data_IF_199980818115
#
_entry.id   IF_199980818115
#
_cell.length_a   1.000
_cell.length_b   1.000
_cell.length_c   1.000
_cell.angle_alpha   90.00
_cell.angle_beta   90.00
_cell.angle_gamma   90.00
#
_symmetry.space_group_name_H-M   'P 1'
#
loop_
_entity.id
_entity.type
_entity.pdbx_description
1 polymer ?
#
# COMPACT_ATOMS: atom_id res chain seq x y z
N UNK A 1 42.32 -23.20 -22.68
CA UNK A 1 42.46 -21.33 -22.86
C UNK A 1 40.71 -20.86 -22.96
N UNK A 2 39.69 -21.95 -22.49
CA UNK A 2 38.23 -21.61 -22.91
C UNK A 2 37.69 -21.70 -21.46
N UNK A 3 38.34 -22.76 -20.71
CA UNK A 3 37.27 -23.04 -19.88
C UNK A 3 37.87 -21.73 -18.46
N UNK A 4 38.60 -20.84 -18.76
CA UNK A 4 39.30 -19.99 -17.98
C UNK A 4 37.95 -18.43 -17.73
N UNK A 5 38.05 -18.61 -19.30
CA UNK A 5 37.49 -17.08 -20.25
C UNK A 5 35.52 -17.59 -19.77
N UNK A 6 35.19 -18.96 -19.33
CA UNK A 6 33.75 -18.89 -19.64
C UNK A 6 33.96 -18.94 -18.03
N UNK A 7 34.64 -19.45 -17.05
CA UNK A 7 34.66 -19.17 -15.36
C UNK A 7 34.77 -18.08 -14.68
N UNK A 8 35.11 -16.93 -15.76
CA UNK A 8 35.38 -15.54 -15.27
C UNK A 8 34.07 -15.21 -15.86
N UNK A 9 33.42 -15.47 -17.09
CA UNK A 9 32.30 -14.64 -17.26
C UNK A 9 30.62 -15.62 -16.87
N UNK A 10 31.19 -16.42 -15.96
CA UNK A 10 30.23 -17.27 -15.04
C UNK A 10 29.99 -16.04 -13.61
N UNK A 11 31.05 -15.74 -13.07
CA UNK A 11 32.02 -15.30 -11.43
C UNK A 11 31.26 -13.63 -12.23
N UNK A 12 31.75 -12.68 -13.03
CA UNK A 12 30.85 -11.76 -13.19
C UNK A 12 29.29 -11.56 -13.13
N UNK A 13 28.37 -12.39 -14.07
CA UNK A 13 27.09 -13.01 -13.69
C UNK A 13 26.69 -13.07 -12.86
N UNK A 14 27.45 -14.04 -11.81
CA UNK A 14 27.12 -14.24 -10.69
C UNK A 14 27.20 -13.28 -9.70
N UNK A 15 27.85 -12.37 -9.81
CA UNK A 15 28.39 -11.42 -9.05
C UNK A 15 27.28 -9.47 -9.17
N UNK A 16 26.89 -9.85 -10.37
CA UNK A 16 26.19 -8.96 -10.99
C UNK A 16 24.46 -9.08 -10.44
N UNK A 17 24.25 -10.72 -10.63
CA UNK A 17 22.97 -10.61 -10.34
C UNK A 17 22.91 -10.96 -8.72
N UNK A 18 24.02 -11.22 -7.75
CA UNK A 18 23.81 -11.28 -6.67
C UNK A 18 23.90 -9.65 -5.92
N UNK A 19 24.77 -8.96 -6.94
CA UNK A 19 24.18 -7.20 -6.78
C UNK A 19 23.16 -6.64 -6.99
N UNK A 20 22.12 -7.15 -8.08
CA UNK A 20 20.80 -6.62 -8.32
C UNK A 20 19.77 -7.76 -7.24
N UNK A 21 20.13 -8.16 -6.65
CA UNK A 21 19.29 -9.03 -5.68
C UNK A 21 19.11 -8.37 -4.58
N UNK A 22 20.96 -7.89 -3.84
CA UNK A 22 20.41 -7.44 -2.46
C UNK A 22 20.47 -5.81 -2.76
N UNK A 23 20.36 -5.40 -4.02
CA UNK A 23 19.83 -4.05 -4.76
C UNK A 23 18.17 -3.77 -4.47
N UNK A 24 17.66 -4.75 -4.98
CA UNK A 24 16.51 -4.87 -5.08
C UNK A 24 15.85 -5.15 -3.80
N UNK A 25 16.41 -5.97 -3.03
CA UNK A 25 15.98 -6.32 -1.62
C UNK A 25 16.04 -5.08 -0.48
N UNK A 26 17.06 -4.19 -0.70
CA UNK A 26 17.16 -2.71 0.52
C UNK A 26 16.43 -1.81 -0.07
N UNK A 27 15.70 -2.00 -1.52
CA UNK A 27 15.09 -0.80 -2.18
C UNK A 27 13.65 -0.87 -1.69
N UNK A 28 12.86 -2.69 -1.29
CA UNK A 28 11.98 -3.20 -1.35
C UNK A 28 11.81 -2.81 0.26
N UNK A 29 12.86 -3.47 1.07
CA UNK A 29 13.01 -2.99 2.97
C UNK A 29 12.66 -1.22 3.11
N UNK A 30 13.31 -0.78 2.41
CA UNK A 30 13.18 0.75 2.63
C UNK A 30 12.01 1.23 2.03
N UNK A 31 11.39 0.78 1.18
CA UNK A 31 10.06 0.59 1.01
C UNK A 31 9.03 0.40 1.72
N UNK A 32 9.13 -0.72 2.09
CA UNK A 32 8.40 -1.26 4.13
C UNK A 32 8.74 -0.36 5.07
N UNK A 33 9.89 -0.26 5.26
CA UNK A 33 9.76 0.94 6.60
C UNK A 33 8.99 2.34 6.42
N UNK A 34 9.46 2.88 5.18
CA UNK A 34 8.50 4.04 4.79
C UNK A 34 7.20 4.10 4.69
N UNK A 35 6.47 2.46 4.60
CA UNK A 35 5.17 2.58 4.40
C UNK A 35 4.68 2.25 5.39
N UNK A 36 5.44 1.55 6.72
CA UNK A 36 5.41 1.72 8.39
C UNK A 36 4.84 2.99 9.28
N UNK A 37 5.87 3.62 8.33
CA UNK A 37 5.86 5.29 9.19
C UNK A 37 5.08 5.93 8.57
N UNK A 38 4.16 5.79 7.56
CA UNK A 38 3.05 6.48 7.08
C UNK A 38 2.12 5.62 7.73
N UNK A 39 1.66 4.42 7.70
CA UNK A 39 0.50 3.93 8.37
C UNK A 39 0.42 4.23 10.14
N UNK A 40 1.68 4.50 11.19
CA UNK A 40 1.71 4.88 11.91
C UNK A 40 0.74 6.33 12.00
N UNK A 41 1.72 7.27 11.16
CA UNK A 41 1.34 8.29 11.28
C UNK A 41 -0.31 8.61 11.12
N UNK A 42 -0.94 8.16 10.05
CA UNK A 42 -2.44 7.90 9.71
C UNK A 42 -3.15 7.55 10.80
N UNK A 43 -2.45 6.45 11.51
CA UNK A 43 -2.99 6.11 12.97
C UNK A 43 -3.04 6.59 13.81
N UNK A 44 -2.25 8.01 14.27
CA UNK A 44 -1.84 9.04 15.03
C UNK A 44 -2.87 10.68 14.87
N UNK A 45 -3.12 10.46 13.64
CA UNK A 45 -3.25 11.89 13.16
C UNK A 45 -4.69 11.82 12.42
N UNK A 46 -5.21 10.69 11.54
CA UNK A 46 -6.41 10.96 11.56
C UNK A 46 -7.39 9.90 12.13
N UNK A 47 -8.77 10.79 12.42
CA UNK A 47 -9.85 10.47 13.23
C UNK A 47 -11.18 10.74 12.79
N UNK A 48 -10.83 11.40 11.38
CA UNK A 48 -12.39 12.09 10.84
C UNK A 48 -12.14 11.75 9.11
N UNK A 49 -12.94 11.95 8.21
CA UNK A 49 -13.00 12.19 7.55
C UNK A 49 -12.69 12.46 6.44
N UNK A 50 -12.81 13.92 6.49
CA UNK A 50 -11.72 15.50 6.04
C UNK A 50 -9.83 15.23 6.25
N UNK A 51 -9.55 14.88 7.53
CA UNK A 51 -8.47 14.53 7.63
C UNK A 51 -8.08 13.38 6.86
N UNK A 52 -8.63 12.17 6.14
CA UNK A 52 -8.24 11.35 5.62
C UNK A 52 -8.32 11.72 4.24
N UNK A 53 -9.01 12.22 3.86
CA UNK A 53 -8.90 13.07 2.72
C UNK A 53 -7.64 13.85 2.67
N UNK A 54 -7.52 14.63 3.24
CA UNK A 54 -6.19 15.65 3.04
C UNK A 54 -5.23 14.40 3.51
N UNK A 55 -4.80 13.91 3.97
CA UNK A 55 -3.68 12.85 4.83
C UNK A 55 -3.21 11.74 3.09
N UNK A 56 -4.50 11.77 2.43
CA UNK A 56 -4.43 10.86 1.12
C UNK A 56 -3.55 11.45 0.19
N UNK A 57 -4.39 12.86 0.04
CA UNK A 57 -3.35 13.95 -0.99
C UNK A 57 -1.54 13.17 -1.22
N UNK A 58 -1.71 12.98 -2.73
CA UNK A 58 -0.29 13.03 -3.32
C UNK A 58 0.22 11.96 -2.81
N UNK A 59 -0.24 10.77 -1.74
CA UNK A 59 0.28 9.48 -1.66
C UNK A 59 -0.35 8.48 -2.07
N UNK A 60 0.02 7.36 -2.73
CA UNK A 60 0.20 5.94 -3.52
C UNK A 60 -0.73 5.09 -1.87
N UNK A 61 -2.36 5.48 -2.20
CA UNK A 61 -2.83 5.04 -1.06
C UNK A 61 -4.73 4.40 -1.63
N UNK A 62 -5.02 3.41 -1.49
CA UNK A 62 -6.23 2.79 -1.72
C UNK A 62 -6.99 2.68 -0.47
N UNK A 63 -8.26 3.41 -0.62
CA UNK A 63 -9.10 2.97 0.46
C UNK A 63 -10.35 2.89 0.09
N UNK A 64 -10.48 1.63 1.22
CA UNK A 64 -11.82 0.25 0.73
C UNK A 64 -12.66 1.36 2.38
N UNK A 65 -13.72 1.45 2.21
CA UNK A 65 -14.98 1.87 3.51
C UNK A 65 -15.34 0.15 3.27
N UNK A 66 -15.25 -0.35 4.78
CA UNK A 66 -16.07 -1.93 4.86
C UNK A 66 -17.70 -1.52 4.54
N UNK A 67 -18.13 -2.28 3.52
CA UNK A 67 -19.20 -2.24 3.35
C UNK A 67 -19.78 -1.76 2.29
N UNK A 68 -18.70 -0.70 1.90
CA UNK A 68 -19.24 -0.57 0.39
C UNK A 68 -18.44 -0.79 -0.91
N UNK A 69 -17.16 -0.92 -0.40
CA UNK A 69 -16.09 -1.24 -1.15
C UNK A 69 -15.27 0.05 -1.49
N UNK A 70 -14.06 0.13 -2.48
CA UNK A 70 -12.99 1.00 -3.09
C UNK A 70 -13.69 2.58 -3.35
N UNK A 71 -13.34 3.40 -2.22
CA UNK A 71 -13.85 5.19 -2.75
C UNK A 71 -12.78 5.77 -2.53
N UNK A 72 -13.04 6.62 -3.40
CA UNK A 72 -12.22 7.79 -3.61
C UNK A 72 -13.21 9.07 -2.97
N UNK A 73 -12.01 9.93 -2.04
CA UNK A 73 -12.31 10.90 -1.09
C UNK A 73 -12.36 11.94 -2.09
N UNK A 74 -13.10 13.16 -1.80
CA UNK A 74 -13.20 14.57 -2.63
C UNK A 74 -12.61 15.60 -1.24
N UNK A 75 -12.87 16.80 -1.40
CA UNK A 75 -12.69 17.75 -0.54
C UNK A 75 -13.83 18.54 0.17
N UNK A 76 -14.97 17.61 -0.27
CA UNK A 76 -16.27 17.82 0.43
C UNK A 76 -16.86 17.15 1.53
N UNK A 77 -15.55 16.45 2.22
CA UNK A 77 -15.89 15.68 3.28
C UNK A 77 -17.15 14.25 2.64
N UNK A 78 -16.85 13.94 1.70
CA UNK A 78 -17.86 13.08 0.55
C UNK A 78 -16.89 11.99 0.23
N UNK A 79 -17.68 11.11 -0.28
CA UNK A 79 -16.48 9.65 -1.18
C UNK A 79 -17.45 9.57 -2.20
N UNK A 80 -16.71 8.73 -3.22
CA UNK A 80 -17.32 8.14 -4.91
C UNK A 80 -16.41 6.77 -4.81
N UNK A 81 -17.81 6.02 -5.07
CA UNK A 81 -17.25 4.49 -4.77
C UNK A 81 -16.73 4.38 -6.47
N UNK A 82 -15.63 3.73 -6.34
CA UNK A 82 -14.77 3.04 -7.42
C UNK A 82 -14.95 1.70 -8.00
N UNK A 83 -14.65 1.18 -6.75
CA UNK A 83 -15.16 -0.36 -7.16
C UNK A 83 -16.19 -0.61 -5.59
N UNK A 84 -17.19 -1.68 -6.57
CA UNK A 84 -18.14 -2.30 -5.49
C UNK A 84 -17.89 -3.41 -4.43
N UNK A 85 -17.66 -3.31 -3.79
CA UNK A 85 -16.98 -4.63 -2.77
C UNK A 85 -18.57 -5.28 -2.03
N UNK A 86 -19.44 -4.66 -2.15
CA UNK A 86 -20.97 -4.78 -1.36
C UNK A 86 -21.48 -6.60 -1.53
N UNK A 87 -20.47 -7.32 -2.33
CA UNK A 87 -20.13 -8.78 -2.50
C UNK A 87 -20.12 -9.58 -1.21
N UNK A 88 -19.00 -9.23 -0.99
CA UNK A 88 -18.06 -9.43 0.37
C UNK A 88 -18.71 -8.88 2.04
N UNK A 89 -19.33 -8.80 2.02
CA UNK A 89 -19.85 -8.06 3.29
C UNK A 89 -21.75 -8.29 3.52
N UNK A 90 -21.89 -8.86 4.56
CA UNK A 90 -23.42 -8.99 4.83
C UNK A 90 -24.02 -7.52 4.42
N UNK A 91 -25.35 -7.57 4.31
CA UNK A 91 -26.28 -6.15 4.17
C UNK A 91 -26.03 -5.48 6.03
N UNK A 92 -25.81 -6.58 6.90
CA UNK A 92 -25.67 -6.10 8.23
C UNK A 92 -24.77 -5.10 8.84
N UNK A 93 -23.48 -4.54 7.58
CA UNK A 93 -21.94 -4.56 7.44
C UNK A 93 -22.42 -3.23 6.82
N UNK A 94 -22.83 -3.31 5.84
CA UNK A 94 -23.51 -2.26 4.83
C UNK A 94 -24.06 -0.91 5.98
N UNK A 95 -23.64 0.68 6.19
CA UNK A 95 -23.72 1.34 6.71
C UNK A 95 -23.51 2.65 5.77
N UNK A 96 -24.60 3.02 5.59
CA UNK A 96 -24.87 4.31 4.58
C UNK A 96 -23.62 5.40 5.38
N UNK A 97 -23.35 5.64 6.78
CA UNK A 97 -21.83 5.92 7.69
C UNK A 97 -21.02 5.01 7.55
N UNK A 98 -19.80 4.61 6.80
CA UNK A 98 -19.34 3.70 6.94
C UNK A 98 -17.96 4.13 8.03
N UNK A 99 -18.19 3.53 9.06
CA UNK A 99 -16.93 4.11 10.27
C UNK A 99 -15.54 3.32 10.42
N UNK A 100 -15.51 2.09 9.45
CA UNK A 100 -14.30 1.26 8.94
C UNK A 100 -14.21 1.81 7.87
N UNK A 101 -12.47 1.61 7.58
CA UNK A 101 -11.93 2.13 6.61
C UNK A 101 -10.70 1.10 6.78
N UNK A 102 -10.38 0.03 5.30
CA UNK A 102 -8.98 -0.80 4.77
C UNK A 102 -8.06 0.47 4.38
N UNK A 103 -6.89 0.85 4.80
CA UNK A 103 -5.73 1.37 3.83
C UNK A 103 -5.24 0.33 3.71
N UNK A 104 -4.77 0.29 2.33
CA UNK A 104 -3.71 -0.33 1.93
C UNK A 104 -2.49 0.37 1.00
N UNK A 105 -1.27 0.73 1.84
CA UNK A 105 -0.54 1.89 1.27
C UNK A 105 0.64 0.97 0.74
N UNK A 106 1.03 1.92 -0.81
CA UNK A 106 1.79 1.30 -1.38
C UNK A 106 1.54 0.07 -2.36
N UNK A 107 2.32 -0.25 -3.73
CA UNK A 107 2.12 -1.48 -4.30
C UNK A 107 3.32 -1.49 -5.45
N UNK A 108 3.80 -0.26 -5.16
CA UNK A 108 4.84 0.06 -6.94
C UNK A 108 6.50 -0.76 -6.81
N UNK A 109 6.54 -1.32 -5.53
CA UNK A 109 7.98 -2.54 -5.56
C UNK A 109 6.64 -3.94 -5.17
N UNK A 110 7.18 -5.44 -5.65
CA UNK A 110 6.99 -6.17 -5.10
C UNK A 110 7.17 -6.28 -3.18
N UNK A 111 5.96 -6.92 -2.53
CA UNK A 111 6.27 -7.30 -1.00
C UNK A 111 6.08 -6.35 -0.53
N UNK A 112 5.93 -5.07 -1.07
CA UNK A 112 5.94 -3.62 -0.13
C UNK A 112 4.38 -2.94 0.38
N UNK A 113 3.50 -3.95 -0.10
CA UNK A 113 2.12 -3.52 0.36
C UNK A 113 1.89 -3.83 1.57
N UNK A 114 1.58 -2.64 2.25
CA UNK A 114 1.15 -2.87 3.97
C UNK A 114 -0.65 -2.71 3.98
N UNK A 115 -1.45 -3.18 5.17
CA UNK A 115 -2.56 -3.12 4.64
C UNK A 115 -3.10 -2.50 6.47
N UNK A 116 -3.89 -1.71 6.62
CA UNK A 116 -4.33 -1.01 8.19
C UNK A 116 -5.59 -1.06 7.69
N UNK A 117 -6.43 -1.34 9.17
CA UNK A 117 -7.83 -0.65 9.69
C UNK A 117 -7.87 0.09 10.38
N UNK A 118 -8.57 1.31 9.81
CA UNK A 118 -9.09 2.55 10.79
C UNK A 118 -10.33 2.68 11.31
N UNK A 119 -10.42 2.76 12.39
CA UNK A 119 -12.09 3.47 12.38
C UNK A 119 -12.04 5.19 12.79
N UNK A 120 -13.18 5.88 12.12
CA UNK A 120 -13.13 7.00 11.82
C UNK A 120 -14.32 7.60 12.79
N UNK A 121 -14.02 8.56 13.72
CA UNK A 121 -15.66 8.92 14.66
C UNK A 121 -17.06 9.46 14.17
#
# INVERSE_FOLDING_TARGET
MLIISAVGMAAIGFVGSYLKISFESDRQNAAVISNMSLIEKLKAEVHTLPQLYDFSQGKNMKIIAVGVGEIRLTSESSYTVVSDENYGFSDKLASDTPKLFRIEIGADLPNTRLVTIIRLE
#
